data_IF_519865876988
#
_entry.id   IF_519865876988
#
_cell.length_a   1.000
_cell.length_b   1.000
_cell.length_c   1.000
_cell.angle_alpha   90.00
_cell.angle_beta   90.00
_cell.angle_gamma   90.00
#
_symmetry.space_group_name_H-M   'P 1'
#
loop_
_entity.id
_entity.type
_entity.pdbx_description
1 polymer ?
#
# COMPACT_ATOMS: atom_id res chain seq x y z
N UNK A 1 -9.41 -4.17 -12.39
CA UNK A 1 -8.39 -2.95 -13.13
C UNK A 1 -8.55 -1.77 -12.65
N UNK A 2 -7.46 -0.75 -11.96
CA UNK A 2 -7.77 0.33 -11.81
C UNK A 2 -7.68 1.12 -12.45
N UNK A 3 -8.49 1.72 -13.07
CA UNK A 3 -8.79 3.26 -13.55
C UNK A 3 -9.31 4.38 -12.35
N UNK A 4 -8.30 5.25 -12.71
CA UNK A 4 -8.43 6.49 -12.06
C UNK A 4 -9.38 7.45 -12.09
N UNK A 5 -10.87 7.44 -11.19
CA UNK A 5 -11.10 8.56 -10.63
C UNK A 5 -10.20 9.76 -10.30
N UNK A 6 -9.61 11.08 -11.46
CA UNK A 6 -9.09 11.81 -10.86
C UNK A 6 -10.01 13.09 -10.52
N UNK A 7 -9.62 12.90 -8.78
CA UNK A 7 -10.31 14.23 -8.01
C UNK A 7 -8.57 14.40 -8.14
N UNK A 8 -8.02 15.38 -8.48
CA UNK A 8 -6.78 16.14 -8.87
C UNK A 8 -7.03 17.73 -7.18
N UNK A 9 -6.48 16.91 -6.28
CA UNK A 9 -5.55 17.59 -5.19
C UNK A 9 -4.16 17.48 -5.47
N UNK A 10 -3.31 18.32 -5.71
CA UNK A 10 -1.87 18.79 -6.27
C UNK A 10 -1.16 17.41 -5.35
N UNK A 11 -1.33 17.26 -4.15
CA UNK A 11 -0.52 16.42 -3.54
C UNK A 11 -1.43 14.85 -2.96
N UNK A 12 -2.71 14.60 -3.37
CA UNK A 12 -3.55 13.30 -3.28
C UNK A 12 -3.89 12.66 -4.73
N UNK A 13 -3.88 11.52 -5.17
CA UNK A 13 -4.32 10.70 -6.01
C UNK A 13 -5.17 9.44 -5.36
N UNK A 14 -6.44 9.17 -6.18
CA UNK A 14 -7.15 8.23 -5.83
C UNK A 14 -7.62 7.34 -7.24
N UNK A 15 -7.61 5.95 -6.61
CA UNK A 15 -7.67 5.15 -7.73
C UNK A 15 -9.67 4.10 -7.17
N UNK A 16 -10.41 4.40 -8.08
CA UNK A 16 -11.44 3.35 -7.64
C UNK A 16 -11.11 1.87 -8.52
N UNK A 17 -11.25 0.87 -7.22
CA UNK A 17 -10.99 -0.26 -7.85
C UNK A 17 -12.71 -1.26 -8.48
N UNK A 18 -12.47 -1.37 -9.57
CA UNK A 18 -13.26 -1.90 -10.07
C UNK A 18 -13.15 -3.91 -10.23
N UNK A 19 -14.08 -4.09 -10.70
CA UNK A 19 -14.91 -5.66 -10.93
C UNK A 19 -14.11 -5.69 -12.58
N UNK A 20 -13.13 -6.57 -12.44
CA UNK A 20 -12.97 -7.16 -14.25
C UNK A 20 -14.16 -8.04 -14.91
N UNK A 21 -14.95 -7.24 -14.97
CA UNK A 21 -16.06 -7.72 -16.08
C UNK A 21 -16.70 -6.70 -16.50
N UNK A 22 -18.05 -6.48 -17.53
CA UNK A 22 -18.60 -5.83 -18.61
C UNK A 22 -19.42 -4.82 -17.34
N UNK A 23 -19.86 -4.90 -16.05
CA UNK A 23 -20.31 -4.06 -15.34
C UNK A 23 -19.52 -2.99 -14.65
N UNK A 24 -18.37 -2.84 -14.84
CA UNK A 24 -17.29 -1.67 -14.06
C UNK A 24 -17.64 -1.57 -12.89
N UNK A 25 -17.94 -2.33 -11.76
CA UNK A 25 -18.90 -2.06 -11.10
C UNK A 25 -17.51 -1.66 -9.81
N UNK A 26 -17.64 -0.72 -8.98
CA UNK A 26 -16.60 0.21 -8.04
C UNK A 26 -16.75 -0.99 -6.54
N UNK A 27 -15.82 -1.76 -6.41
CA UNK A 27 -15.65 -2.32 -5.17
C UNK A 27 -14.74 -2.08 -3.86
N UNK A 28 -14.33 -1.24 -4.10
CA UNK A 28 -13.46 -0.52 -3.55
C UNK A 28 -12.44 0.56 -3.66
N UNK A 29 -11.36 1.32 -2.92
CA UNK A 29 -10.82 2.57 -3.45
C UNK A 29 -8.82 2.97 -2.88
N UNK A 30 -8.45 3.15 -3.69
CA UNK A 30 -7.08 3.08 -2.62
C UNK A 30 -6.29 4.56 -3.36
N UNK A 31 -5.87 5.06 -2.53
CA UNK A 31 -4.63 6.38 -2.61
C UNK A 31 -3.56 6.55 -1.59
N UNK A 32 -3.05 7.41 -2.75
CA UNK A 32 -1.53 7.97 -2.56
C UNK A 32 -1.71 9.73 -2.02
N UNK A 33 -1.37 9.47 -1.05
CA UNK A 33 -1.32 10.74 0.03
C UNK A 33 -0.31 11.81 0.25
N UNK A 34 -0.18 12.80 0.84
CA UNK A 34 1.39 13.76 0.94
C UNK A 34 2.20 13.68 -0.34
N UNK A 35 1.38 13.87 -1.73
CA UNK A 35 2.53 13.69 -2.82
C UNK A 35 3.83 15.16 -2.72
N UNK A 36 4.77 14.91 -2.13
CA UNK A 36 5.89 15.79 -2.21
C UNK A 36 6.46 15.66 -3.41
N UNK A 37 6.63 16.81 -4.53
CA UNK A 37 6.86 16.50 -5.77
C UNK A 37 8.74 16.88 -5.58
N UNK A 38 9.15 18.23 -4.36
CA UNK A 38 10.62 18.17 -4.09
C UNK A 38 11.34 17.08 -3.87
N UNK A 39 10.86 16.31 -2.46
CA UNK A 39 11.24 15.56 -1.77
C UNK A 39 11.37 14.32 -2.82
N UNK A 40 10.01 13.98 -3.62
CA UNK A 40 10.35 12.88 -4.14
C UNK A 40 9.45 11.49 -3.47
N UNK A 41 8.13 11.85 -2.56
CA UNK A 41 7.84 10.93 -2.06
C UNK A 41 6.55 10.98 -1.45
N UNK A 42 5.64 10.09 -1.17
CA UNK A 42 4.69 9.99 -1.04
C UNK A 42 4.49 8.71 0.29
N UNK A 43 3.00 9.01 0.85
CA UNK A 43 2.30 8.08 1.62
C UNK A 43 0.90 7.24 0.67
N UNK A 44 1.42 5.77 1.24
CA UNK A 44 0.60 4.96 1.02
C UNK A 44 -0.59 5.34 2.07
N UNK A 45 -1.99 5.90 1.34
CA UNK A 45 -2.75 6.54 2.70
C UNK A 45 -3.86 5.45 3.20
N UNK A 46 -4.56 5.30 1.97
CA UNK A 46 -5.77 4.01 2.39
C UNK A 46 -6.01 2.91 0.98
N UNK A 47 -6.53 1.82 1.30
CA UNK A 47 -6.96 0.63 0.35
C UNK A 47 -7.81 0.26 1.36
N UNK A 48 -9.07 0.45 0.50
CA UNK A 48 -10.18 -0.17 1.17
C UNK A 48 -11.21 -0.55 -0.20
N UNK A 49 -11.09 -2.63 0.31
CA UNK A 49 -12.43 -3.55 -0.20
C UNK A 49 -13.71 -3.59 0.53
N UNK A 50 -14.28 -2.57 -0.35
CA UNK A 50 -15.62 -2.77 0.40
C UNK A 50 -16.88 -3.85 -0.01
N UNK A 51 -16.34 -4.41 -1.27
CA UNK A 51 -16.80 -5.36 -1.52
C UNK A 51 -16.65 -7.43 -0.72
N UNK A 52 -17.73 -7.49 0.11
CA UNK A 52 -16.76 -8.75 0.66
C UNK A 52 -16.43 -9.90 0.06
N UNK A 53 -16.95 -10.39 -0.91
CA UNK A 53 -16.81 -10.97 -2.11
C UNK A 53 -15.50 -11.04 -2.78
N UNK A 54 -14.58 -9.94 -3.01
CA UNK A 54 -13.04 -8.94 -3.32
C UNK A 54 -12.54 -9.36 -1.99
N UNK A 55 -12.46 -9.35 -0.89
CA UNK A 55 -12.18 -9.45 0.34
C UNK A 55 -11.03 -10.26 0.74
N UNK A 56 -10.49 -11.41 -0.35
CA UNK A 56 -9.73 -12.68 -0.13
C UNK A 56 -8.08 -11.99 0.47
N UNK A 57 -8.07 -10.92 0.21
CA UNK A 57 -6.67 -10.71 0.08
C UNK A 57 -5.62 -10.11 -1.29
N UNK A 58 -6.50 -11.23 -2.06
CA UNK A 58 -5.74 -11.19 -3.43
C UNK A 58 -5.86 -9.61 -4.14
N UNK A 59 -6.72 -9.00 -4.26
CA UNK A 59 -7.43 -8.10 -4.61
C UNK A 59 -6.66 -6.77 -4.27
N UNK A 60 -6.53 -7.23 -3.01
CA UNK A 60 -5.62 -6.30 -1.75
C UNK A 60 -4.21 -6.15 -2.28
N UNK A 61 -3.44 -7.62 -2.60
CA UNK A 61 -1.94 -7.09 -3.01
C UNK A 61 -1.89 -7.17 -4.13
N UNK A 62 -2.61 -6.71 -5.00
CA UNK A 62 -2.79 -6.38 -6.78
C UNK A 62 -2.68 -4.82 -6.62
N UNK A 63 -3.59 -4.73 -5.80
CA UNK A 63 -4.00 -2.97 -5.33
C UNK A 63 -2.71 -2.28 -4.86
N UNK A 64 -1.90 -2.90 -3.83
CA UNK A 64 -0.48 -2.10 -3.06
C UNK A 64 0.23 -2.35 -4.26
N UNK A 65 0.34 -3.66 -5.26
CA UNK A 65 1.51 -3.81 -6.21
C UNK A 65 1.33 -2.82 -6.90
N UNK A 66 -0.23 -2.30 -8.21
CA UNK A 66 0.07 -0.75 -8.92
C UNK A 66 0.12 -0.09 -8.05
N UNK A 67 0.15 0.40 -6.55
CA UNK A 67 0.21 1.72 -6.15
C UNK A 67 1.79 2.00 -5.79
N UNK A 68 2.58 0.62 -5.99
CA UNK A 68 3.88 0.48 -5.73
C UNK A 68 4.87 1.05 -7.29
N UNK A 69 4.14 -0.06 -8.17
CA UNK A 69 4.31 0.39 -9.61
C UNK A 69 4.25 2.01 -10.02
N UNK A 70 2.81 2.09 -9.49
CA UNK A 70 2.78 3.66 -10.37
C UNK A 70 3.55 4.97 -9.38
N UNK A 71 3.95 4.54 -8.25
CA UNK A 71 4.87 5.64 -7.70
C UNK A 71 5.89 5.35 -7.88
N UNK A 72 7.00 4.42 -8.30
CA UNK A 72 7.88 4.38 -8.96
C UNK A 72 8.39 4.63 -10.12
N UNK A 73 7.27 4.23 -10.80
CA UNK A 73 7.36 4.24 -12.58
C UNK A 73 6.86 5.34 -13.32
N UNK A 74 5.57 5.50 -12.68
CA UNK A 74 4.68 6.52 -13.35
C UNK A 74 5.27 7.89 -12.15
N UNK A 75 5.11 8.43 -11.21
CA UNK A 75 5.19 9.30 -10.36
C UNK A 75 7.00 9.96 -10.36
N UNK A 76 7.51 8.89 -10.44
CA UNK A 76 9.05 9.05 -9.98
C UNK A 76 9.85 9.11 -9.27
N UNK A 77 8.89 8.51 -8.14
CA UNK A 77 8.78 8.97 -6.72
C UNK A 77 10.47 8.55 -6.06
N UNK A 78 10.88 9.00 -5.04
CA UNK A 78 12.18 8.85 -4.65
C UNK A 78 11.86 7.47 -3.50
N UNK A 79 10.80 7.70 -2.64
CA UNK A 79 10.45 6.96 -1.46
C UNK A 79 8.97 7.35 -1.28
N UNK A 80 8.58 5.77 -1.11
CA UNK A 80 7.47 5.77 -0.73
C UNK A 80 7.22 5.13 0.77
N UNK A 81 5.98 5.66 1.69
CA UNK A 81 5.96 5.26 2.79
C UNK A 81 4.71 5.41 3.24
N UNK A 82 4.51 4.40 4.76
CA UNK A 82 3.52 3.51 5.30
C UNK A 82 3.07 4.33 6.64
N UNK A 83 1.94 4.57 7.29
CA UNK A 83 1.84 4.92 8.31
C UNK A 83 0.50 3.37 8.97
N UNK A 84 0.72 2.90 10.45
CA UNK A 84 0.05 2.17 10.38
C UNK A 84 -0.22 1.65 11.97
N UNK A 85 -0.79 1.29 12.78
CA UNK A 85 -0.77 1.35 14.05
C UNK A 85 -0.66 0.05 14.26
N UNK A 86 0.54 0.18 15.25
CA UNK A 86 1.15 -0.93 16.35
C UNK A 86 0.78 -2.28 15.97
N UNK A 87 0.73 -2.96 15.68
CA UNK A 87 0.62 -4.13 15.59
C UNK A 87 -1.12 -4.88 14.88
N UNK A 88 -1.33 -3.83 13.91
CA UNK A 88 -2.31 -3.70 12.80
C UNK A 88 -1.82 -5.09 11.85
N UNK A 89 -2.95 -6.22 12.22
CA UNK A 89 -2.26 -7.72 11.52
C UNK A 89 -1.98 -6.92 9.85
N UNK A 90 -2.75 -6.70 8.94
CA UNK A 90 -2.50 -6.16 7.81
C UNK A 90 -1.80 -5.61 7.20
N UNK A 91 -1.51 -4.09 7.91
CA UNK A 91 -0.67 -3.51 7.64
C UNK A 91 0.94 -3.64 7.73
N UNK A 92 1.17 -4.49 8.92
CA UNK A 92 2.56 -5.03 8.78
C UNK A 92 3.09 -5.89 8.17
N UNK A 93 1.91 -7.28 7.63
CA UNK A 93 2.26 -8.19 6.98
C UNK A 93 2.80 -7.17 5.35
N UNK A 94 1.60 -6.53 5.10
CA UNK A 94 2.30 -5.54 3.96
C UNK A 94 3.13 -4.96 4.05
N UNK A 95 4.02 -4.62 4.84
CA UNK A 95 5.59 -3.42 4.97
C UNK A 95 6.77 -4.87 4.76
N UNK A 96 5.98 -5.79 5.32
CA UNK A 96 7.04 -7.10 4.44
C UNK A 96 6.94 -7.95 3.38
N UNK A 97 5.75 -7.76 3.21
CA UNK A 97 5.49 -8.17 1.71
C UNK A 97 5.98 -7.38 0.57
N UNK A 98 6.04 -6.17 0.81
CA UNK A 98 6.55 -5.07 -0.07
C UNK A 98 8.20 -4.79 0.20
N UNK A 99 8.69 -5.57 1.25
CA UNK A 99 10.35 -5.06 1.53
C UNK A 99 10.35 -3.66 2.06
N UNK A 100 9.64 -2.96 2.88
CA UNK A 100 9.56 -1.63 3.07
C UNK A 100 10.41 -2.02 4.81
N UNK A 101 10.88 -1.05 4.98
CA UNK A 101 12.10 -1.31 6.02
C UNK A 101 11.37 -0.69 7.24
N UNK A 102 11.32 -1.14 8.23
CA UNK A 102 10.54 -0.04 9.62
C UNK A 102 11.48 0.84 10.21
N UNK A 103 11.10 2.39 10.33
CA UNK A 103 12.09 3.06 10.30
C UNK A 103 11.41 3.78 11.56
N UNK A 104 11.08 3.91 12.31
CA UNK A 104 10.57 4.14 13.37
C UNK A 104 9.08 3.77 14.40
N UNK A 105 8.78 4.14 15.57
CA UNK A 105 7.53 4.11 15.98
C UNK A 105 7.32 5.89 16.80
N UNK A 106 6.23 5.92 16.54
CA UNK A 106 5.81 7.43 16.94
C UNK A 106 4.80 6.65 18.69
N UNK A 107 5.30 6.89 19.83
CA UNK A 107 4.59 6.60 20.63
C UNK A 107 3.35 7.12 21.15
N UNK A 108 1.92 6.50 21.41
CA UNK A 108 1.10 7.28 21.74
C UNK A 108 0.29 8.14 20.45
N UNK A 109 0.24 8.02 19.52
CA UNK A 109 0.53 9.37 18.28
C UNK A 109 -1.28 9.24 18.03
N UNK A 110 -2.01 8.03 17.83
CA UNK A 110 -3.36 7.97 18.38
C UNK A 110 -4.42 8.17 19.36
N UNK A 111 -5.17 8.83 19.69
CA UNK A 111 -6.26 8.12 20.60
C UNK A 111 -7.40 7.70 19.75
N UNK A 112 -7.81 6.34 20.42
CA UNK A 112 -8.70 6.04 20.24
C UNK A 112 -9.65 5.11 20.86
N UNK A 113 -11.28 4.85 21.38
CA UNK A 113 -11.88 3.87 22.25
C UNK A 113 -11.29 4.39 23.53
N UNK A 114 -10.67 5.55 24.09
CA UNK A 114 -9.95 5.99 24.91
C UNK A 114 -9.34 5.44 25.82
N UNK A 115 -7.83 5.36 24.76
CA UNK A 115 -6.43 5.04 24.60
C UNK A 115 -5.97 5.27 24.15
N UNK A 116 -4.47 5.09 24.56
CA UNK A 116 -3.67 5.83 23.25
C UNK A 116 -2.64 4.55 22.63
N UNK A 117 -2.42 4.75 21.16
CA UNK A 117 -2.04 3.97 20.15
C UNK A 117 -0.50 4.46 19.42
N UNK A 118 0.20 3.01 19.34
CA UNK A 118 1.96 3.66 18.68
C UNK A 118 1.45 3.73 17.32
N UNK A 119 2.20 4.76 16.61
CA UNK A 119 2.01 4.22 15.10
C UNK A 119 3.27 3.58 14.43
N UNK A 120 3.52 2.87 13.82
CA UNK A 120 4.63 2.47 12.91
C UNK A 120 5.14 3.15 11.64
N UNK A 121 6.00 3.51 11.54
CA UNK A 121 6.82 4.20 10.06
C UNK A 121 7.42 3.05 9.38
N UNK A 122 6.86 2.92 8.14
CA UNK A 122 7.39 1.75 7.46
C UNK A 122 8.43 2.46 5.99
N UNK A 123 9.17 2.23 4.91
CA UNK A 123 9.38 2.82 3.79
C UNK A 123 10.27 2.21 2.82
N UNK A 124 9.90 2.31 1.85
CA UNK A 124 10.58 1.75 0.75
C UNK A 124 11.46 3.10 -0.35
N UNK A 125 12.34 2.88 -0.55
CA UNK A 125 13.40 3.46 -1.60
C UNK A 125 13.52 3.24 -2.77
N UNK A 126 13.68 4.20 -3.76
CA UNK A 126 13.14 3.59 -5.04
C UNK A 126 14.17 2.61 -5.83
N UNK A 127 15.56 2.83 -5.25
CA UNK A 127 16.54 1.59 -5.49
C UNK A 127 16.05 0.43 -4.87
N UNK A 128 15.66 0.08 -4.22
CA UNK A 128 15.09 -0.63 -2.65
C UNK A 128 14.22 -1.40 -3.77
N UNK A 129 12.81 -0.83 -4.40
CA UNK A 129 11.82 -1.32 -5.00
C UNK A 129 12.76 -2.02 -6.59
N UNK A 130 13.96 -1.15 -7.44
CA UNK A 130 13.94 -1.89 -8.51
C UNK A 130 14.77 -3.08 -8.18
N UNK A 131 15.57 -3.10 -7.41
CA UNK A 131 16.58 -4.44 -6.72
C UNK A 131 15.61 -5.60 -6.62
N UNK A 132 14.07 -5.06 -6.00
CA UNK A 132 13.38 -6.64 -5.70
C UNK A 132 12.18 -6.43 -6.99
N UNK A 133 12.38 -5.36 -8.01
CA UNK A 133 11.54 -5.68 -9.42
C UNK A 133 12.40 -6.69 -10.51
N UNK A 134 13.60 -6.10 -10.11
CA UNK A 134 14.64 -7.20 -10.78
C UNK A 134 14.75 -8.46 -10.72
N UNK A 135 15.03 -8.79 -9.15
CA UNK A 135 15.02 -10.15 -8.80
C UNK A 135 13.38 -10.97 -9.08
N UNK A 136 12.27 -10.02 -9.71
CA UNK A 136 10.94 -10.66 -10.00
C UNK A 136 10.77 -10.94 -8.25
N UNK A 137 10.88 -10.31 -7.46
CA UNK A 137 9.65 -10.23 -6.05
C UNK A 137 8.68 -10.14 -5.72
N UNK A 138 8.09 -9.09 -6.64
CA UNK A 138 6.58 -8.45 -7.13
C UNK A 138 5.70 -9.57 -7.82
N UNK A 139 6.27 -10.39 -7.97
CA UNK A 139 5.99 -11.17 -8.76
C UNK A 139 4.67 -12.19 -7.77
N UNK A 140 2.87 -12.27 -8.31
CA UNK A 140 2.35 -12.97 -7.48
C UNK A 140 2.31 -14.19 -7.14
N UNK A 141 2.92 -15.27 -7.70
CA UNK A 141 3.43 -16.42 -7.31
C UNK A 141 4.12 -16.35 -5.78
N UNK A 142 5.55 -15.46 -5.90
CA UNK A 142 6.34 -15.09 -4.93
C UNK A 142 5.88 -14.94 -3.94
N UNK A 143 4.81 -12.88 -4.11
CA UNK A 143 4.14 -12.74 -2.44
C UNK A 143 3.16 -13.73 -1.94
N UNK A 144 2.53 -14.24 -2.30
CA UNK A 144 1.55 -15.58 -2.49
C UNK A 144 2.19 -16.59 -1.27
N UNK A 145 3.83 -17.13 -2.09
CA UNK A 145 4.58 -17.77 -0.90
C UNK A 145 5.10 -17.05 0.38
N UNK A 146 5.43 -16.12 0.04
CA UNK A 146 5.61 -15.09 1.59
C UNK A 146 4.52 -15.01 2.43
N UNK A 147 3.54 -14.26 1.67
CA UNK A 147 2.39 -14.26 2.74
C UNK A 147 2.02 -15.50 3.64
N UNK A 148 1.94 -16.45 2.87
CA UNK A 148 1.86 -18.14 3.63
C UNK A 148 3.17 -18.28 4.61
N UNK A 149 4.37 -17.87 4.40
CA UNK A 149 5.16 -18.34 5.62
C UNK A 149 4.70 -16.91 6.32
N UNK A 150 4.63 -15.91 6.56
CA UNK A 150 4.41 -15.02 7.26
C UNK A 150 2.86 -14.88 7.99
N UNK A 151 2.02 -16.11 8.12
CA UNK A 151 0.58 -16.33 8.36
C UNK A 151 1.08 -18.19 9.79
N UNK A 152 1.85 -18.61 9.24
CA UNK A 152 2.23 -19.89 9.89
C UNK A 152 3.75 -19.77 10.70
N UNK A 153 4.52 -18.69 10.52
CA UNK A 153 5.43 -18.06 11.66
C UNK A 153 5.20 -17.16 13.28
#
# INVERSE_FOLDING_TARGET
>A
WVEGCKGHHDDYIFWAICKDDESEDIIGWASLANINKVNKSASTHSIVIGDRDYNDGFTWIETVRFMFEYAFETLKLNRLYGVSLVGHPMSNIIGDLMFMAKEGVLRQAIFKNGRFYDLLYNAILRDEYYIHKENGDYEMRKIIKRLRNLRHG
#
